data_IF_406683638357
#
_entry.id   IF_406683638357
#
_cell.length_a   1.000
_cell.length_b   1.000
_cell.length_c   1.000
_cell.angle_alpha   90.00
_cell.angle_beta   90.00
_cell.angle_gamma   90.00
#
_symmetry.space_group_name_H-M   'P 1'
#
loop_
_entity.id
_entity.type
_entity.pdbx_description
1 polymer ?
#
# COMPACT_ATOMS: atom_id res chain seq x y z
N UNK A 1 1.72 -10.14 -14.55
CA UNK A 1 0.33 -10.18 -14.26
C UNK A 1 0.12 -9.68 -12.44
N UNK A 2 -0.77 -9.09 -12.09
CA UNK A 2 -1.03 -8.90 -10.60
C UNK A 2 -1.54 -9.88 -10.08
N UNK A 3 -1.34 -10.56 -8.78
CA UNK A 3 -1.89 -11.13 -7.86
C UNK A 3 -3.53 -11.17 -7.45
N UNK A 4 -3.86 -11.72 -7.91
CA UNK A 4 -5.65 -11.66 -7.48
C UNK A 4 -5.94 -12.09 -6.15
N UNK A 5 -7.02 -11.12 -5.72
CA UNK A 5 -6.82 -11.26 -4.34
C UNK A 5 -7.29 -11.97 -3.56
N UNK A 6 -7.56 -12.83 -4.27
CA UNK A 6 -7.24 -14.65 -3.87
C UNK A 6 -6.52 -15.13 -3.55
N UNK A 7 -4.95 -14.74 -3.97
CA UNK A 7 -3.79 -15.14 -3.96
C UNK A 7 -2.86 -14.35 -2.98
N UNK A 8 -3.63 -13.62 -2.00
CA UNK A 8 -2.84 -12.92 -0.88
C UNK A 8 -2.83 -14.08 0.33
N UNK A 9 -1.77 -14.95 0.24
CA UNK A 9 -1.83 -16.06 1.55
C UNK A 9 -0.33 -15.86 1.99
N UNK A 10 0.48 -14.80 2.09
CA UNK A 10 1.59 -14.77 3.02
C UNK A 10 1.42 -13.39 3.50
N UNK A 11 1.86 -13.35 5.11
CA UNK A 11 2.01 -12.01 5.78
C UNK A 11 2.11 -10.92 5.34
N UNK A 12 3.06 -10.86 4.46
CA UNK A 12 3.81 -9.99 3.67
C UNK A 12 3.02 -9.38 2.78
N UNK A 13 2.40 -10.39 1.99
CA UNK A 13 1.21 -9.71 0.79
C UNK A 13 0.02 -8.76 1.50
N UNK A 14 -0.44 -9.30 2.76
CA UNK A 14 -1.45 -8.38 3.40
C UNK A 14 -0.61 -7.37 4.37
N UNK A 15 0.59 -7.21 4.84
CA UNK A 15 1.02 -6.36 5.06
C UNK A 15 0.94 -5.02 3.68
N UNK A 16 1.77 -5.35 2.44
CA UNK A 16 1.39 -4.92 1.11
C UNK A 16 0.19 -4.38 1.09
N UNK A 17 -0.72 -5.16 0.99
CA UNK A 17 -2.40 -4.73 0.84
C UNK A 17 -2.60 -3.26 1.63
N UNK A 18 -2.58 -3.80 2.86
CA UNK A 18 -2.80 -3.29 4.21
C UNK A 18 -1.78 -1.57 4.13
N UNK A 19 -0.99 -1.66 3.48
CA UNK A 19 0.27 -0.58 3.20
C UNK A 19 -0.33 0.61 2.54
N UNK A 20 -0.68 -0.12 1.15
CA UNK A 20 -1.81 0.40 0.00
C UNK A 20 -2.70 0.99 0.30
N UNK A 21 -3.50 0.60 1.81
CA UNK A 21 -5.09 0.75 1.95
C UNK A 21 -4.67 2.55 2.98
N UNK A 22 -3.64 2.24 3.84
CA UNK A 22 -3.20 3.37 4.42
C UNK A 22 -2.85 4.45 3.95
N UNK A 23 -2.34 4.41 2.34
CA UNK A 23 -2.08 5.58 1.46
C UNK A 23 -3.55 6.29 0.94
N UNK A 24 -4.75 5.51 0.76
CA UNK A 24 -5.55 5.35 0.64
C UNK A 24 -6.80 6.75 1.61
N UNK A 25 -6.34 6.07 2.96
CA UNK A 25 -7.01 6.71 3.97
C UNK A 25 -6.14 7.96 4.13
N UNK A 26 -5.06 7.73 4.06
CA UNK A 26 -4.09 9.07 4.72
C UNK A 26 -3.82 10.13 3.23
N UNK A 27 -4.33 10.73 2.82
CA UNK A 27 -3.68 10.92 1.64
C UNK A 27 -3.14 12.30 1.93
N UNK A 28 -2.50 12.75 0.90
CA UNK A 28 -0.75 13.92 2.01
C UNK A 28 0.05 13.40 2.34
N UNK A 29 0.35 11.78 2.60
CA UNK A 29 1.12 10.95 3.24
C UNK A 29 2.06 11.33 2.39
N UNK A 30 2.97 12.07 2.00
CA UNK A 30 3.89 11.99 1.03
C UNK A 30 5.38 11.24 1.39
N UNK A 31 5.75 11.50 2.88
CA UNK A 31 7.29 11.20 3.35
C UNK A 31 7.03 9.59 3.95
N UNK A 32 7.99 9.20 4.21
CA UNK A 32 8.35 7.92 4.00
C UNK A 32 8.23 7.60 5.86
N UNK A 33 8.80 8.41 6.67
CA UNK A 33 8.75 7.88 7.98
C UNK A 33 7.03 8.33 8.37
N UNK A 34 6.50 9.31 8.14
CA UNK A 34 4.77 9.55 8.19
C UNK A 34 3.91 8.36 7.59
N UNK A 35 4.32 7.86 6.82
CA UNK A 35 4.13 6.37 6.07
C UNK A 35 4.09 5.46 7.36
N UNK A 36 5.69 5.09 7.92
CA UNK A 36 5.78 4.05 8.65
C UNK A 36 4.77 4.24 9.94
N UNK A 37 4.64 5.64 10.32
CA UNK A 37 4.35 5.63 12.13
C UNK A 37 2.60 5.24 12.16
N UNK A 38 2.02 6.16 10.54
CA UNK A 38 0.71 5.25 10.25
C UNK A 38 0.18 3.50 10.47
N UNK A 39 1.41 3.05 9.55
CA UNK A 39 1.64 1.72 9.82
C UNK A 39 1.96 0.96 10.88
N UNK A 40 2.81 1.73 11.84
CA UNK A 40 2.75 1.04 12.91
C UNK A 40 1.82 1.35 13.92
N UNK A 41 0.49 2.31 13.89
CA UNK A 41 -0.30 2.53 14.45
C UNK A 41 -1.68 1.68 14.03
N UNK A 42 -1.93 1.76 12.76
CA UNK A 42 -2.68 1.46 11.97
C UNK A 42 -2.65 -0.31 11.99
N UNK A 43 -1.54 -0.62 11.96
CA UNK A 43 -0.95 -1.97 11.05
C UNK A 43 -0.35 -2.64 11.60
N UNK A 44 -0.04 -2.77 13.10
CA UNK A 44 1.08 -3.04 13.89
C UNK A 44 0.77 -4.29 14.17
N UNK A 45 -0.27 -5.13 13.79
CA UNK A 45 -0.43 -6.90 13.94
C UNK A 45 -0.15 -6.95 12.69
N UNK A 46 -0.14 -6.84 11.08
CA UNK A 46 0.40 -6.89 10.34
C UNK A 46 1.91 -7.32 9.72
N UNK A 47 2.53 -5.53 10.25
CA UNK A 47 3.85 -5.46 10.61
C UNK A 47 4.48 -6.85 11.44
N UNK A 48 3.93 -6.89 12.51
CA UNK A 48 4.66 -8.26 13.27
C UNK A 48 4.50 -9.32 12.51
N UNK A 49 3.56 -9.63 12.37
CA UNK A 49 3.39 -11.19 11.15
C UNK A 49 4.21 -11.01 10.37
N UNK A 50 4.45 -10.21 9.94
CA UNK A 50 5.82 -9.75 8.05
C UNK A 50 6.79 -9.98 8.71
N UNK A 51 7.31 -9.00 9.39
CA UNK A 51 8.57 -8.58 9.98
C UNK A 51 9.01 -8.96 11.27
N UNK A 52 8.52 -9.40 11.92
CA UNK A 52 8.64 -9.91 13.49
C UNK A 52 8.66 -8.78 14.66
N UNK A 53 8.80 -9.11 15.62
CA UNK A 53 8.76 -7.53 16.78
C UNK A 53 9.89 -7.16 17.16
N UNK A 54 11.08 -7.09 16.37
CA UNK A 54 12.05 -6.71 16.15
C UNK A 54 12.31 -4.94 16.12
N UNK A 55 12.26 -4.06 16.96
CA UNK A 55 11.88 -2.57 16.08
C UNK A 55 13.18 -2.31 15.23
N UNK A 56 14.43 -2.85 15.38
CA UNK A 56 15.50 -2.26 14.51
C UNK A 56 15.57 -2.88 13.30
N UNK A 57 14.65 -4.24 13.68
CA UNK A 57 14.52 -5.14 12.19
C UNK A 57 13.65 -4.81 10.79
N UNK A 58 12.28 -4.57 11.96
CA UNK A 58 10.97 -4.16 11.51
C UNK A 58 11.36 -2.67 10.70
N UNK A 59 11.66 -1.22 11.17
CA UNK A 59 11.93 -0.14 11.04
C UNK A 59 12.99 -0.38 9.45
N UNK A 60 14.05 -0.88 9.29
CA UNK A 60 14.47 -1.53 7.79
C UNK A 60 13.96 -2.31 7.22
N UNK A 61 13.31 -3.10 7.45
CA UNK A 61 12.01 -3.69 6.30
C UNK A 61 11.14 -2.84 6.02
N UNK A 62 10.73 -2.04 7.17
CA UNK A 62 9.34 -0.64 6.70
C UNK A 62 10.05 0.03 5.61
N UNK A 63 11.61 1.05 5.86
CA UNK A 63 11.81 1.46 5.00
C UNK A 63 12.19 0.69 2.93
N UNK A 64 12.46 -0.54 3.83
CA UNK A 64 12.66 -1.05 2.15
C UNK A 64 11.02 -1.56 1.72
N UNK A 65 10.24 -2.06 2.32
CA UNK A 65 9.00 -1.46 1.74
C UNK A 65 8.42 -0.44 1.21
N UNK A 66 8.86 1.08 1.54
CA UNK A 66 8.71 2.23 0.91
C UNK A 66 8.69 2.01 -0.90
N UNK A 67 10.22 1.27 -1.02
CA UNK A 67 10.39 1.42 -2.21
C UNK A 67 10.47 0.28 -2.89
N UNK A 68 9.33 -0.74 -2.50
CA UNK A 68 9.13 -1.84 -3.03
C UNK A 68 7.45 -1.81 -4.27
N UNK A 69 7.88 -2.30 -5.28
CA UNK A 69 6.51 -2.37 -6.02
C UNK A 69 5.49 -2.85 -5.35
N UNK A 70 4.35 -2.31 -5.23
CA UNK A 70 2.68 -3.30 -5.10
C UNK A 70 2.24 -3.04 -6.42
N UNK A 71 1.36 -3.65 -7.06
CA UNK A 71 0.56 -3.76 -7.89
C UNK A 71 -0.72 -3.63 -7.48
N UNK A 72 -1.56 -2.83 -7.57
CA UNK A 72 -3.38 -2.22 -7.47
C UNK A 72 -3.37 -3.56 -8.14
N UNK A 73 -4.58 -4.52 -7.37
CA UNK A 73 -5.40 -5.38 -8.12
C UNK A 73 -6.50 -5.20 -8.66
N UNK A 74 -7.23 -3.67 -8.42
CA UNK A 74 -7.77 -2.78 -8.78
C UNK A 74 -8.29 -2.36 -10.34
N UNK A 75 -6.60 -1.75 -10.37
CA UNK A 75 -5.79 -1.38 -11.60
C UNK A 75 -5.75 -1.86 -12.29
N UNK A 76 -4.64 -3.38 -11.92
CA UNK A 76 -3.71 -3.58 -12.43
C UNK A 76 -2.59 -2.85 -12.59
N UNK A 77 -2.24 -1.63 -12.38
CA UNK A 77 -1.00 -0.68 -12.07
C UNK A 77 -0.40 -1.23 -11.00
N UNK A 78 1.15 -1.20 -11.65
CA UNK A 78 2.37 -1.41 -10.58
C UNK A 78 2.97 -0.03 -9.91
N UNK A 79 3.00 0.16 -9.21
CA UNK A 79 3.96 1.15 -8.83
C UNK A 79 4.96 1.21 -7.47
N UNK A 80 6.06 1.61 -6.98
CA UNK A 80 6.71 1.58 -5.75
C UNK A 80 5.51 1.97 -4.83
N UNK A 81 5.73 2.15 -3.24
CA UNK A 81 5.08 2.70 -2.49
C UNK A 81 4.94 4.20 -2.12
N UNK A 82 6.22 4.86 -2.07
CA UNK A 82 6.60 5.92 -2.61
C UNK A 82 5.74 7.01 -3.84
N UNK A 83 5.97 6.37 -4.90
CA UNK A 83 5.21 6.71 -6.02
C UNK A 83 3.24 6.79 -6.15
N UNK A 84 3.14 5.51 -4.87
CA UNK A 84 1.77 5.92 -4.97
C UNK A 84 1.48 6.88 -3.92
N UNK A 85 1.96 6.48 -3.06
CA UNK A 85 1.67 8.36 -1.77
C UNK A 85 2.18 10.07 -2.98
N UNK A 86 3.08 9.62 -3.65
CA UNK A 86 3.14 10.45 -4.61
C UNK A 86 1.17 10.63 -5.22
N UNK A 87 0.62 9.31 -6.03
CA UNK A 87 -0.59 9.48 -6.25
C UNK A 87 -1.67 10.14 -5.64
N UNK A 88 -1.61 10.01 -4.21
CA UNK A 88 -2.53 10.13 -3.12
C UNK A 88 -1.91 11.09 -2.73
N UNK A 89 -1.14 11.71 -3.18
CA UNK A 89 -0.71 13.04 -2.81
C UNK A 89 -1.46 14.52 -2.23
N UNK A 90 -3.26 14.57 -3.04
CA UNK A 90 -3.89 15.09 -2.99
C UNK A 90 -5.19 14.69 -2.79
N UNK A 91 -6.58 15.18 -2.33
CA UNK A 91 -8.04 14.56 -2.69
C UNK A 91 -8.46 14.57 -4.07
N UNK A 92 -7.61 15.43 -4.86
CA UNK A 92 -8.11 15.75 -6.58
C UNK A 92 -7.59 14.14 -7.18
N UNK A 93 -6.35 14.14 -6.92
CA UNK A 93 -5.85 12.89 -7.18
C UNK A 93 -6.35 11.73 -6.90
N UNK A 94 -6.60 11.74 -5.74
CA UNK A 94 -7.34 10.42 -4.99
C UNK A 94 -8.56 10.10 -5.54
N UNK A 95 -9.38 11.42 -6.03
CA UNK A 95 -10.94 11.11 -6.41
C UNK A 95 -10.23 10.40 -8.04
N UNK A 96 -9.62 11.26 -8.81
CA UNK A 96 -8.96 10.95 -10.32
C UNK A 96 -8.37 9.37 -9.94
N UNK A 97 -8.03 8.52 -8.98
CA UNK A 97 -7.40 7.23 -8.71
C UNK A 97 -9.40 6.11 -8.67
N UNK A 98 -10.41 6.88 -7.92
CA UNK A 98 -11.76 5.73 -8.03
C UNK A 98 -12.15 5.90 -8.86
N UNK A 99 -11.99 7.05 -9.77
CA UNK A 99 -12.65 7.26 -10.98
C UNK A 99 -12.16 6.08 -11.73
N UNK A 100 -10.76 6.01 -12.09
CA UNK A 100 -9.90 5.06 -12.51
C UNK A 100 -10.36 3.50 -12.59
N UNK A 101 -10.21 3.10 -10.87
CA UNK A 101 -11.17 1.70 -10.73
C UNK A 101 -12.60 1.48 -11.11
N UNK A 102 -13.09 2.58 -11.05
CA UNK A 102 -14.59 2.46 -11.82
C UNK A 102 -14.52 1.57 -13.15
N UNK A 103 -13.56 2.46 -13.55
CA UNK A 103 -13.26 2.37 -15.34
C UNK A 103 -13.02 0.40 -15.86
N UNK A 104 -11.78 0.43 -14.89
CA UNK A 104 -11.25 -1.24 -14.70
C UNK A 104 -12.50 -2.07 -14.51
N UNK A 105 -13.39 -1.72 -13.42
CA UNK A 105 -14.36 -2.17 -12.68
C UNK A 105 -15.20 -2.41 -13.94
N UNK A 106 -15.68 -1.96 -14.27
CA UNK A 106 -16.71 -1.66 -15.81
C UNK A 106 -16.26 -3.08 -17.06
N UNK A 107 -15.05 -2.48 -17.40
CA UNK A 107 -14.06 -2.95 -18.70
C UNK A 107 -13.79 -4.80 -18.37
N UNK A 108 -13.77 -5.00 -16.79
CA UNK A 108 -13.96 -6.57 -16.36
C UNK A 108 -15.13 -7.37 -16.75
N UNK A 109 -16.16 -6.63 -16.44
CA UNK A 109 -17.39 -7.47 -16.53
C UNK A 109 -17.88 -7.66 -18.04
#
# INVERSE_FOLDING_TARGET
MCKKIEDIYSPLDELKAAAFQTLLLHPGTTECQDWIDILLEECGIEVVDAFGNDPGNVYASLFNLWEESYCDPATGIENSFHEWASVFATNHSLDSYYKLVEVYEKDAR
#
